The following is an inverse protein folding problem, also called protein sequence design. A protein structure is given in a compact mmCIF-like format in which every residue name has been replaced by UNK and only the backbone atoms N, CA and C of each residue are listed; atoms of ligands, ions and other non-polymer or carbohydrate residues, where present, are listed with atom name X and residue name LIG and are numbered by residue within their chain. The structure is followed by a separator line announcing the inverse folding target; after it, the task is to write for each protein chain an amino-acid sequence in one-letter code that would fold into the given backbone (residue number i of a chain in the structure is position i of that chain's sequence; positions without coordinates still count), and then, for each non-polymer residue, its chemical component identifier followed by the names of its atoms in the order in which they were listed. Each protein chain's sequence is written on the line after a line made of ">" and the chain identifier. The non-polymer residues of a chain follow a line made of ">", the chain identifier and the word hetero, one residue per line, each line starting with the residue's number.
data_IF_890686172788
#
_entry.id   IF_890686172788
#
_cell.length_a   1.000
_cell.length_b   1.000
_cell.length_c   1.000
_cell.angle_alpha   90.00
_cell.angle_beta   90.00
_cell.angle_gamma   90.00
#
_symmetry.space_group_name_H-M   'P 1'
#
loop_
_entity.id
_entity.type
_entity.pdbx_description
1 polymer ?
#
# COMPACT_ATOMS: atom_id res chain seq x y z
N UNK A 1 -61.09 6.91 14.96
CA UNK A 1 -60.63 7.09 13.64
C UNK A 1 -59.75 8.14 13.53
N UNK A 2 -60.37 9.29 13.80
CA UNK A 2 -59.76 10.65 13.66
C UNK A 2 -58.57 10.98 14.91
N UNK A 3 -58.04 10.14 16.10
CA UNK A 3 -56.98 10.18 16.78
C UNK A 3 -55.97 9.55 16.37
N UNK A 4 -56.10 8.29 15.50
CA UNK A 4 -55.03 7.57 15.68
C UNK A 4 -53.99 8.39 14.16
N UNK A 5 -55.17 8.86 13.22
CA UNK A 5 -54.58 9.48 12.21
C UNK A 5 -53.44 10.77 12.33
N UNK A 6 -53.56 11.46 13.48
CA UNK A 6 -53.18 12.32 14.32
C UNK A 6 -52.10 12.00 14.65
N UNK A 7 -51.92 10.68 15.13
CA UNK A 7 -50.52 10.76 16.16
C UNK A 7 -49.35 10.25 14.79
N UNK A 8 -49.41 9.18 13.92
CA UNK A 8 -48.89 8.77 12.69
C UNK A 8 -48.88 9.36 12.27
N UNK A 9 -49.50 11.02 11.93
CA UNK A 9 -48.97 12.55 11.21
C UNK A 9 -48.16 12.91 11.89
N UNK A 10 -48.30 13.30 13.44
CA UNK A 10 -47.37 13.66 14.37
C UNK A 10 -45.47 12.75 14.54
N UNK A 11 -46.01 11.77 14.52
CA UNK A 11 -45.00 10.64 14.74
C UNK A 11 -44.06 10.54 13.19
N UNK A 12 -44.67 10.70 12.18
CA UNK A 12 -44.21 10.63 10.85
C UNK A 12 -43.45 12.41 10.63
N UNK A 13 -44.18 13.43 11.23
CA UNK A 13 -43.44 14.72 11.48
C UNK A 13 -42.70 14.71 11.98
N UNK A 14 -42.49 14.12 12.65
CA UNK A 14 -41.29 14.27 13.86
C UNK A 14 -40.14 13.15 13.20
N UNK A 15 -40.56 12.17 13.11
CA UNK A 15 -39.10 11.44 12.01
C UNK A 15 -38.74 12.27 10.70
N UNK A 16 -39.76 12.82 10.22
CA UNK A 16 -39.06 13.71 8.96
C UNK A 16 -38.16 14.96 9.81
N UNK A 17 -38.68 15.31 10.88
CA UNK A 17 -38.10 16.06 11.37
C UNK A 17 -37.00 16.04 11.90
N UNK A 18 -36.78 14.83 12.17
CA UNK A 18 -35.63 13.83 12.82
C UNK A 18 -34.69 13.78 11.77
N UNK A 19 -35.06 13.18 10.74
CA UNK A 19 -34.16 12.69 9.68
C UNK A 19 -33.61 14.14 8.98
N UNK A 20 -34.64 15.11 9.15
CA UNK A 20 -34.36 16.62 8.79
C UNK A 20 -33.53 17.64 9.48
N UNK A 21 -32.88 17.26 10.58
CA UNK A 21 -32.05 17.45 11.38
C UNK A 21 -31.01 16.31 11.88
N UNK A 22 -31.09 15.08 11.33
CA UNK A 22 -29.78 14.07 11.62
C UNK A 22 -29.29 13.42 9.98
N UNK A 23 -29.88 13.62 8.84
CA UNK A 23 -29.39 14.06 7.36
C UNK A 23 -28.71 15.03 7.57
N UNK A 24 -27.78 16.05 7.99
CA UNK A 24 -27.06 17.32 7.57
C UNK A 24 -25.67 17.09 7.31
N UNK A 25 -25.06 16.38 6.51
CA UNK A 25 -24.00 16.05 5.61
C UNK A 25 -24.19 17.43 4.63
N UNK A 26 -24.40 18.68 5.64
CA UNK A 26 -24.01 19.75 4.39
C UNK A 26 -22.86 20.57 4.15
N UNK A 27 -21.80 19.19 3.45
CA UNK A 27 -20.84 19.80 3.16
C UNK A 27 -20.84 20.28 2.05
N UNK A 28 -20.36 21.58 1.87
CA UNK A 28 -20.09 22.62 1.41
C UNK A 28 -19.65 22.73 -0.28
N UNK A 29 -18.76 21.85 0.49
CA UNK A 29 -17.49 21.29 -0.85
C UNK A 29 -17.11 19.37 -0.66
N UNK A 30 -16.94 19.38 -2.03
CA UNK A 30 -16.74 18.00 -2.28
C UNK A 30 -15.49 17.30 -3.18
N UNK A 31 -15.40 16.43 -3.77
CA UNK A 31 -14.27 15.79 -4.25
C UNK A 31 -14.77 14.87 -5.22
N UNK A 32 -14.44 14.85 -6.68
CA UNK A 32 -14.89 14.08 -7.21
C UNK A 32 -13.48 13.37 -8.26
N UNK A 33 -13.90 11.87 -8.28
CA UNK A 33 -13.03 11.44 -9.85
C UNK A 33 -11.18 11.21 -9.68
N UNK A 34 -10.90 11.12 -7.95
CA UNK A 34 -9.79 11.23 -7.53
C UNK A 34 -9.30 9.86 -6.74
N UNK A 35 -10.50 9.25 -7.10
CA UNK A 35 -9.86 7.72 -6.58
C UNK A 35 -10.17 7.74 -4.63
N UNK A 36 -9.94 8.93 -3.68
CA UNK A 36 -10.47 8.58 -2.71
C UNK A 36 -11.16 9.64 -1.97
N UNK A 37 -11.84 10.05 -0.58
CA UNK A 37 -12.51 11.10 -0.48
C UNK A 37 -11.38 12.05 0.15
N UNK A 38 -9.93 12.09 -0.34
CA UNK A 38 -9.23 13.22 -0.19
C UNK A 38 -8.46 13.35 -1.43
N UNK A 39 -8.45 13.11 -2.52
CA UNK A 39 -8.34 13.52 -3.59
C UNK A 39 -9.59 13.57 -4.67
N UNK A 40 -9.31 14.39 -5.72
CA UNK A 40 -10.45 14.56 -6.47
C UNK A 40 -10.68 16.21 -7.01
N UNK A 41 -11.06 16.27 -8.46
CA UNK A 41 -12.02 17.57 -8.97
C UNK A 41 -12.47 18.17 -7.54
N UNK A 42 -12.37 19.56 -7.54
CA UNK A 42 -12.83 20.44 -6.26
C UNK A 42 -14.30 20.85 -6.90
N UNK A 43 -15.60 20.55 -6.66
CA UNK A 43 -16.86 21.03 -6.39
C UNK A 43 -17.30 21.42 -5.13
N UNK A 44 -18.23 22.74 -5.79
CA UNK A 44 -18.77 23.48 -4.45
C UNK A 44 -20.38 23.63 -4.57
N UNK A 45 -20.87 23.61 -3.23
CA UNK A 45 -22.28 23.46 -3.97
C UNK A 45 -22.97 24.95 -3.47
N UNK A 46 -23.63 25.47 -4.79
CA UNK A 46 -23.70 26.51 -4.13
C UNK A 46 -25.55 26.75 -4.93
N UNK A 47 -26.48 27.32 -4.65
CA UNK A 47 -28.37 27.11 -4.52
C UNK A 47 -28.88 25.75 -4.92
N UNK A 48 -28.08 25.37 -4.37
CA UNK A 48 -28.54 23.61 -4.80
C UNK A 48 -28.23 22.80 -5.71
N UNK A 49 -27.14 23.14 -6.25
CA UNK A 49 -26.83 22.81 -7.42
C UNK A 49 -24.88 22.38 -7.07
N UNK A 50 -24.52 21.64 -7.64
CA UNK A 50 -23.16 21.20 -7.59
C UNK A 50 -22.64 21.69 -8.73
N UNK A 51 -21.24 22.26 -8.80
CA UNK A 51 -19.83 23.28 -9.94
C UNK A 51 -18.74 23.05 -9.85
N UNK A 52 -18.14 23.15 -10.17
CA UNK A 52 -16.84 23.50 -10.07
C UNK A 52 -16.65 24.33 -9.94
N UNK A 53 -14.76 24.30 -9.60
CA UNK A 53 -14.66 25.57 -9.59
C UNK A 53 -12.97 25.48 -10.51
N UNK A 54 -12.57 27.06 -11.44
CA UNK A 54 -11.90 27.23 -12.06
C UNK A 54 -10.18 27.03 -11.40
N UNK A 55 -9.73 26.62 -11.98
CA UNK A 55 -8.13 26.35 -11.55
C UNK A 55 -6.92 27.46 -11.89
N UNK A 56 -7.43 28.62 -12.86
CA UNK A 56 -7.15 30.04 -12.85
C UNK A 56 -6.50 30.52 -11.92
N UNK A 57 -5.33 30.46 -11.32
CA UNK A 57 -5.05 31.18 -9.88
C UNK A 57 -4.56 29.73 -8.77
N UNK A 58 -4.61 28.28 -9.14
CA UNK A 58 -5.26 27.55 -8.12
C UNK A 58 -3.65 27.30 -7.20
N UNK A 59 -3.56 27.30 -6.08
CA UNK A 59 -2.62 27.07 -5.40
C UNK A 59 -2.61 25.92 -4.08
N UNK A 60 -1.47 26.06 -3.49
CA UNK A 60 -1.58 25.56 -2.09
C UNK A 60 -2.07 25.97 -1.21
N UNK A 61 -2.06 26.96 -1.39
CA UNK A 61 -3.13 27.52 -0.33
C UNK A 61 -4.69 27.51 -0.08
N UNK A 62 -5.16 27.62 -1.92
CA UNK A 62 -6.54 27.38 -2.07
C UNK A 62 -6.82 25.59 -1.23
N UNK A 63 -5.75 24.36 -1.96
CA UNK A 63 -6.36 23.03 -1.47
C UNK A 63 -5.75 22.92 0.00
N UNK A 64 -4.99 24.09 0.87
CA UNK A 64 -5.07 23.76 2.45
C UNK A 64 -6.49 24.18 2.68
N UNK A 65 -7.08 24.91 2.38
CA UNK A 65 -8.47 25.15 2.97
C UNK A 65 -9.44 24.01 2.29
N UNK A 66 -8.96 23.57 1.38
CA UNK A 66 -10.04 22.49 1.10
C UNK A 66 -9.83 20.81 1.88
N UNK A 67 -8.49 20.81 1.75
CA UNK A 67 -8.18 19.51 2.48
C UNK A 67 -7.82 20.05 4.08
N UNK A 68 -8.31 20.61 4.99
CA UNK A 68 -9.00 21.60 5.92
C UNK A 68 -10.18 21.46 6.16
N UNK A 69 -11.31 21.78 4.92
CA UNK A 69 -12.49 22.05 5.94
C UNK A 69 -12.81 20.31 5.26
N UNK A 70 -12.49 19.37 4.18
CA UNK A 70 -12.79 17.56 4.59
C UNK A 70 -12.58 17.31 5.55
N UNK A 71 -11.25 17.33 6.52
CA UNK A 71 -10.59 16.80 7.47
C UNK A 71 -9.61 15.99 6.67
N UNK A 72 -8.64 16.59 5.54
CA UNK A 72 -8.04 14.96 5.31
C UNK A 72 -6.58 15.38 5.09
N UNK A 73 -6.19 16.30 6.36
CA UNK A 73 -5.20 16.85 6.93
C UNK A 73 -4.60 17.61 5.47
N UNK A 74 -3.27 17.73 5.67
CA UNK A 74 -2.37 18.78 4.70
C UNK A 74 -2.52 18.60 3.45
N UNK A 75 -2.48 19.82 2.54
CA UNK A 75 -2.42 19.60 1.37
C UNK A 75 -1.06 19.07 0.67
N UNK A 76 -0.99 18.36 -0.30
CA UNK A 76 -0.33 17.34 -0.88
C UNK A 76 0.03 18.10 -2.08
N UNK A 77 -0.74 18.46 -3.21
CA UNK A 77 -1.04 18.84 -4.44
C UNK A 77 -2.09 19.85 -4.23
N UNK A 78 -2.18 20.57 -5.05
CA UNK A 78 -2.95 21.67 -5.81
C UNK A 78 -2.97 21.61 -7.47
N UNK A 79 -4.07 21.20 -7.84
CA UNK A 79 -4.21 20.51 -9.71
C UNK A 79 -4.85 21.70 -9.89
N UNK A 80 -4.95 21.70 -11.75
CA UNK A 80 -5.15 22.56 -12.92
C UNK A 80 -5.28 21.64 -13.56
N UNK A 81 -6.22 22.18 -14.78
CA UNK A 81 -6.21 21.87 -16.01
C UNK A 81 -7.29 20.22 -16.02
N UNK A 82 -8.15 20.07 -15.23
CA UNK A 82 -9.26 19.58 -15.33
C UNK A 82 -8.67 17.45 -15.25
N UNK A 83 -6.94 17.21 -14.24
CA UNK A 83 -6.38 16.13 -14.23
C UNK A 83 -7.35 15.57 -13.48
N UNK A 84 -8.15 15.38 -13.18
CA UNK A 84 -9.19 14.39 -12.67
C UNK A 84 -10.84 14.20 -13.41
N UNK A 85 -9.83 14.22 -14.92
CA UNK A 85 -11.48 14.92 -16.05
C UNK A 85 -11.96 16.30 -15.43
N UNK A 86 -11.99 16.81 -16.59
CA UNK A 86 -13.81 17.53 -17.00
C UNK A 86 -14.54 17.27 -16.16
N UNK A 87 -15.22 18.28 -15.09
CA UNK A 87 -16.68 18.28 -14.51
C UNK A 87 -17.43 18.98 -15.65
N UNK A 88 -18.68 18.97 -15.14
CA UNK A 88 -19.84 19.31 -16.00
C UNK A 88 -20.63 20.65 -15.11
N UNK A 89 -21.79 21.00 -15.75
CA UNK A 89 -22.57 21.77 -15.47
C UNK A 89 -21.81 23.13 -15.22
N UNK A 90 -22.57 23.92 -13.83
CA UNK A 90 -21.67 25.48 -14.00
C UNK A 90 -20.51 25.07 -13.30
N UNK A 91 -19.23 26.36 -13.60
CA UNK A 91 -18.63 26.79 -12.50
C UNK A 91 -18.67 27.77 -11.82
N UNK A 92 -18.43 27.39 -10.41
CA UNK A 92 -19.14 28.22 -9.64
C UNK A 92 -18.52 29.31 -9.09
N UNK A 93 -17.23 29.14 -8.95
CA UNK A 93 -16.33 29.98 -8.79
C UNK A 93 -14.76 30.18 -9.72
N UNK A 94 -13.76 31.48 -9.05
CA UNK A 94 -12.62 31.43 -10.52
C UNK A 94 -12.06 32.44 -9.54
N UNK A 95 -11.11 32.53 -10.08
CA UNK A 95 -9.76 33.56 -9.53
C UNK A 95 -10.19 33.88 -7.90
N UNK A 96 -9.85 32.12 -7.22
CA UNK A 96 -10.30 32.09 -6.01
C UNK A 96 -8.61 32.51 -5.09
N UNK A 97 -8.95 33.51 -4.26
CA UNK A 97 -7.74 33.64 -3.45
C UNK A 97 -8.01 33.48 -1.71
N UNK A 98 -7.69 32.83 -1.33
CA UNK A 98 -7.13 32.12 0.11
C UNK A 98 -6.00 32.88 0.73
N UNK A 99 -6.39 33.32 1.77
CA UNK A 99 -5.35 33.59 2.85
C UNK A 99 -4.45 31.89 3.22
N UNK A 100 -5.30 31.05 3.51
CA UNK A 100 -4.49 29.51 3.71
C UNK A 100 -5.32 29.44 5.07
N UNK A 101 -6.07 30.16 5.74
CA UNK A 101 -6.78 29.94 7.31
C UNK A 101 -8.30 29.78 7.13
N UNK A 102 -8.93 30.22 6.36
CA UNK A 102 -10.04 30.58 5.99
C UNK A 102 -11.12 28.51 6.38
N UNK A 103 -12.08 28.95 7.12
CA UNK A 103 -12.82 27.36 7.38
C UNK A 103 -13.48 26.96 6.25
N UNK A 104 -13.79 27.65 5.12
CA UNK A 104 -14.54 26.93 4.01
C UNK A 104 -13.88 27.61 3.00
N UNK A 105 -14.14 27.12 1.25
CA UNK A 105 -13.81 27.51 0.27
C UNK A 105 -14.37 28.66 -0.15
N UNK A 106 -15.39 28.75 0.10
CA UNK A 106 -17.06 29.82 -0.83
C UNK A 106 -16.37 31.13 0.72
N UNK A 107 -15.59 30.99 1.83
CA UNK A 107 -15.28 32.28 2.21
C UNK A 107 -13.51 33.14 2.01
N UNK A 108 -13.15 31.81 0.80
CA UNK A 108 -12.02 32.91 0.14
C UNK A 108 -12.99 33.70 -0.99
N UNK A 109 -12.17 35.03 -0.82
CA UNK A 109 -12.33 35.71 -1.99
C UNK A 109 -11.98 35.31 -3.50
N UNK A 110 -13.18 35.89 -4.14
CA UNK A 110 -13.27 35.38 -5.83
C UNK A 110 -14.08 36.21 -6.51
N UNK A 111 -14.74 35.80 -7.80
CA UNK A 111 -14.60 36.90 -8.97
C UNK A 111 -16.29 36.83 -8.46
N UNK A 112 -17.06 36.04 -8.14
CA UNK A 112 -18.41 35.78 -7.54
C UNK A 112 -18.81 35.02 -8.35
N UNK A 113 -20.22 34.39 -7.43
CA UNK A 113 -20.78 32.98 -8.33
C UNK A 113 -21.17 32.91 -9.96
N UNK A 114 -20.45 32.11 -10.25
CA UNK A 114 -20.63 31.91 -11.78
C UNK A 114 -20.37 32.94 -12.83
N UNK A 115 -19.23 33.85 -12.19
CA UNK A 115 -18.64 34.57 -12.93
C UNK A 115 -17.16 34.20 -13.59
N UNK A 116 -16.83 34.09 -14.70
CA UNK A 116 -15.55 33.06 -15.07
C UNK A 116 -15.47 33.21 -16.52
N UNK A 117 -14.28 33.39 -17.29
CA UNK A 117 -14.24 32.79 -18.44
C UNK A 117 -13.37 31.53 -19.01
N UNK A 118 -13.47 30.61 -17.71
CA UNK A 118 -12.92 29.27 -17.78
C UNK A 118 -13.66 27.99 -18.45
N UNK A 119 -13.40 27.33 -19.20
CA UNK A 119 -13.86 26.09 -19.43
C UNK A 119 -13.82 25.20 -18.50
N UNK A 120 -14.28 23.51 -18.84
CA UNK A 120 -14.49 22.33 -18.02
C UNK A 120 -13.04 21.89 -17.90
N UNK A 121 -11.87 22.17 -19.10
CA UNK A 121 -10.64 21.53 -19.47
C UNK A 121 -9.92 22.04 -18.16
N UNK A 122 -10.24 23.02 -17.64
CA UNK A 122 -9.37 24.50 -16.68
C UNK A 122 -10.02 23.94 -14.91
N UNK A 123 -10.76 22.80 -14.80
CA UNK A 123 -11.58 22.42 -13.54
C UNK A 123 -10.30 22.17 -12.36
N UNK A 124 -10.20 22.51 -11.12
CA UNK A 124 -9.38 22.61 -9.84
C UNK A 124 -9.71 20.97 -9.17
N UNK A 125 -8.23 20.50 -9.12
CA UNK A 125 -8.21 19.04 -8.07
C UNK A 125 -7.43 19.70 -7.08
N UNK A 126 -7.75 18.50 -5.96
CA UNK A 126 -6.91 18.81 -4.93
C UNK A 126 -6.09 17.01 -4.42
N UNK A 127 -4.51 16.89 -4.04
CA UNK A 127 -4.41 16.02 -3.22
C UNK A 127 -3.79 16.10 -1.78
N UNK A 128 -4.81 15.58 -0.92
CA UNK A 128 -4.73 15.89 0.66
C UNK A 128 -3.62 14.65 0.92
N UNK A 129 -3.27 14.85 2.23
CA UNK A 129 -2.04 13.45 3.07
C UNK A 129 -3.10 12.46 3.41
N UNK A 130 -4.46 12.23 3.46
CA UNK A 130 -5.43 10.92 4.16
C UNK A 130 -4.95 11.31 5.68
N UNK A 131 -4.11 11.62 6.19
CA UNK A 131 -4.24 11.74 7.30
C UNK A 131 -4.54 12.51 8.87
N UNK A 132 -5.76 13.63 8.46
CA UNK A 132 -6.58 14.40 9.17
C UNK A 132 -7.38 13.12 9.70
N UNK A 133 -7.55 14.00 11.00
CA UNK A 133 -8.92 13.37 12.20
C UNK A 133 -10.16 13.60 11.82
N UNK A 134 -11.25 12.55 11.88
CA UNK A 134 -12.15 13.02 11.13
C UNK A 134 -13.11 13.16 12.10
N UNK A 135 -13.55 14.93 12.90
CA UNK A 135 -14.39 15.31 13.61
C UNK A 135 -16.37 14.53 13.25
N UNK A 136 -16.26 13.60 13.00
CA UNK A 136 -17.48 12.88 12.90
C UNK A 136 -18.26 11.70 13.87
N UNK A 137 -18.79 11.45 14.53
CA UNK A 137 -19.23 10.17 15.57
C UNK A 137 -17.97 9.42 15.89
N UNK A 138 -17.10 9.57 16.47
CA UNK A 138 -16.49 8.84 17.12
C UNK A 138 -16.51 7.03 16.76
N UNK A 139 -15.55 6.94 15.29
CA UNK A 139 -15.27 6.03 14.72
C UNK A 139 -14.32 6.49 13.93
N UNK A 140 -13.01 6.03 14.52
CA UNK A 140 -11.83 6.02 13.46
C UNK A 140 -11.86 4.52 13.42
N UNK A 141 -12.03 4.20 12.06
CA UNK A 141 -11.31 2.83 11.06
C UNK A 141 -10.07 2.99 10.52
N UNK A 142 -9.23 3.27 10.73
CA UNK A 142 -7.85 3.06 10.11
C UNK A 142 -7.13 1.86 10.06
N UNK A 143 -6.75 1.15 8.83
CA UNK A 143 -6.26 0.03 8.45
C UNK A 143 -4.34 -0.40 8.83
N UNK A 144 -3.75 -0.87 9.03
CA UNK A 144 -2.33 -0.88 9.00
C UNK A 144 -1.92 -2.71 8.98
N UNK A 145 -1.09 -2.92 7.89
CA UNK A 145 -0.60 -4.33 8.19
C UNK A 145 0.96 -3.96 9.36
N UNK A 146 0.73 -5.03 10.11
CA UNK A 146 2.05 -5.24 11.12
C UNK A 146 2.43 -7.05 11.04
N UNK A 147 3.93 -6.61 10.95
CA UNK A 147 4.72 -8.19 11.07
C UNK A 147 5.46 -8.69 9.59
N UNK A 148 4.87 -7.83 8.41
CA UNK A 148 5.44 -7.88 7.10
C UNK A 148 5.71 -6.58 6.36
N UNK A 149 5.90 -6.32 5.28
CA UNK A 149 5.89 -5.38 4.47
C UNK A 149 4.90 -4.21 4.48
N UNK A 150 5.15 -3.23 4.31
CA UNK A 150 4.12 -2.20 3.72
C UNK A 150 2.72 -3.02 3.13
N UNK A 151 2.61 -3.48 2.38
CA UNK A 151 1.82 -4.37 1.41
C UNK A 151 1.47 -5.60 1.94
N UNK A 152 2.21 -6.21 3.37
CA UNK A 152 1.92 -7.48 3.57
C UNK A 152 2.09 -7.39 5.36
N UNK A 153 1.57 -8.15 6.04
CA UNK A 153 1.26 -8.37 7.20
C UNK A 153 -0.42 -8.66 7.87
N UNK A 154 -0.06 -8.99 9.18
CA UNK A 154 -1.53 -8.86 9.92
C UNK A 154 -2.10 -7.65 9.96
N UNK A 155 -3.56 -7.95 9.68
CA UNK A 155 -4.34 -6.60 9.59
C UNK A 155 -4.84 -6.49 11.42
N UNK A 156 -4.52 -5.10 11.10
CA UNK A 156 -5.16 -4.17 12.52
C UNK A 156 -5.64 -3.11 12.21
N UNK A 157 -7.35 -2.94 12.90
CA UNK A 157 -8.27 -1.76 12.74
C UNK A 157 -8.04 -1.43 14.11
N UNK A 158 -7.69 0.19 13.67
CA UNK A 158 -8.19 1.09 14.82
C UNK A 158 -9.17 1.49 14.66
N UNK A 159 -9.74 1.20 16.56
CA UNK A 159 -10.95 1.54 16.20
C UNK A 159 -11.15 2.32 18.25
N UNK A 160 -11.70 3.84 18.00
CA UNK A 160 -11.54 4.58 19.07
C UNK A 160 -9.60 4.74 19.00
N UNK A 161 -9.32 4.60 20.14
CA UNK A 161 -7.98 4.93 20.18
C UNK A 161 -6.97 3.91 20.24
N UNK A 162 -7.69 2.18 20.30
CA UNK A 162 -6.60 1.01 20.02
C UNK A 162 -7.03 0.02 18.92
N UNK A 163 -5.81 -0.21 18.44
CA UNK A 163 -5.55 -0.73 17.42
C UNK A 163 -5.99 -2.51 17.82
N UNK A 164 -6.99 -2.80 17.16
CA UNK A 164 -7.54 -4.41 17.07
C UNK A 164 -7.46 -5.42 16.14
N UNK A 165 -6.57 -6.16 16.46
CA UNK A 165 -6.32 -7.34 15.26
C UNK A 165 -7.85 -8.10 15.00
N UNK A 166 -7.82 -7.98 13.28
CA UNK A 166 -8.90 -8.90 12.74
C UNK A 166 -8.96 -9.96 12.48
N UNK A 167 -10.15 -10.88 13.12
CA UNK A 167 -10.48 -12.38 12.67
C UNK A 167 -10.47 -12.82 11.36
N UNK A 168 -9.89 -14.00 11.27
CA UNK A 168 -9.87 -14.52 9.69
C UNK A 168 -11.08 -15.14 9.43
N UNK A 169 -12.39 -15.97 10.31
CA UNK A 169 -13.19 -16.37 10.53
C UNK A 169 -14.23 -15.18 9.79
N UNK A 170 -14.08 -14.29 9.74
CA UNK A 170 -15.61 -13.09 9.69
C UNK A 170 -14.44 -12.02 8.59
N UNK A 171 -13.38 -12.57 8.38
CA UNK A 171 -12.45 -11.08 7.08
C UNK A 171 -12.54 -12.28 5.72
N UNK A 172 -12.86 -11.62 4.31
CA UNK A 172 -13.26 -12.34 3.06
C UNK A 172 -12.24 -11.43 2.19
N UNK A 173 -12.74 -12.07 0.73
CA UNK A 173 -11.60 -11.67 -0.43
C UNK A 173 -12.04 -10.28 -0.58
N UNK A 174 -13.52 -9.73 -0.20
CA UNK A 174 -13.66 -7.94 -0.03
C UNK A 174 -13.23 -7.66 0.52
N UNK A 175 -13.15 -7.81 1.88
CA UNK A 175 -12.64 -6.95 2.87
C UNK A 175 -10.93 -6.77 2.81
N UNK A 176 -10.51 -8.07 2.04
CA UNK A 176 -9.16 -7.98 1.30
C UNK A 176 -8.74 -7.03 0.28
N UNK A 177 -9.73 -6.82 -0.67
CA UNK A 177 -9.74 -5.59 -1.73
C UNK A 177 -9.93 -4.22 -0.89
N UNK A 178 -10.80 -4.46 -0.27
CA UNK A 178 -10.87 -2.39 0.62
C UNK A 178 -9.01 -2.39 1.04
N UNK A 179 -8.89 -3.38 1.77
CA UNK A 179 -7.81 -3.16 2.87
C UNK A 179 -6.40 -2.76 2.00
N UNK A 180 -6.53 -3.95 1.01
CA UNK A 180 -5.11 -3.37 -0.02
C UNK A 180 -5.57 -2.35 -0.75
N UNK A 181 -6.79 -1.49 -1.62
CA UNK A 181 -6.97 -0.60 -1.83
C UNK A 181 -6.81 0.96 -0.91
N UNK A 182 -7.53 0.79 0.15
CA UNK A 182 -7.26 1.63 1.13
C UNK A 182 -5.41 1.80 1.67
N UNK A 183 -4.70 1.13 1.43
CA UNK A 183 -2.97 1.06 1.90
C UNK A 183 -2.54 1.45 0.36
N UNK A 184 -3.02 1.39 -0.67
CA UNK A 184 -2.52 1.95 -1.75
C UNK A 184 -1.37 0.63 -2.02
N UNK A 185 -1.39 -0.79 -1.85
CA UNK A 185 -1.21 -2.15 -1.91
C UNK A 185 -1.65 -2.30 -3.38
N UNK A 186 -2.41 -2.14 -4.39
CA UNK A 186 -2.90 -2.47 -5.25
C UNK A 186 -3.77 -3.49 -5.18
N UNK A 187 -4.25 -4.88 -5.64
CA UNK A 187 -4.86 -5.99 -5.55
C UNK A 187 -5.05 -6.61 -4.47
N UNK A 188 -5.51 -7.44 -3.71
CA UNK A 188 -5.25 -8.97 -3.00
C UNK A 188 -4.52 -9.79 -3.50
N UNK A 189 -3.14 -10.15 -2.74
CA UNK A 189 -2.64 -11.64 -3.52
C UNK A 189 -3.03 -12.84 -2.63
N UNK A 190 -2.96 -12.60 -1.31
CA UNK A 190 -3.50 -13.83 -0.61
C UNK A 190 -3.69 -13.60 0.64
N UNK A 191 -4.96 -14.30 1.35
CA UNK A 191 -5.50 -13.84 2.63
C UNK A 191 -5.24 -15.02 3.42
N UNK A 192 -4.69 -14.98 4.34
CA UNK A 192 -3.84 -16.08 5.26
C UNK A 192 -4.49 -16.06 6.72
N UNK A 193 -4.87 -16.94 7.19
CA UNK A 193 -5.50 -17.19 8.55
C UNK A 193 -4.20 -17.64 9.86
N UNK A 194 -4.64 -18.30 10.88
CA UNK A 194 -4.30 -18.92 11.70
C UNK A 194 -3.23 -18.06 12.11
N UNK A 195 -2.99 -16.47 12.27
CA UNK A 195 -1.71 -15.56 12.95
C UNK A 195 -0.58 -15.93 11.75
N UNK A 196 -0.91 -15.79 10.79
CA UNK A 196 0.25 -16.12 9.78
C UNK A 196 1.42 -14.98 9.81
N UNK A 197 1.13 -13.70 10.31
CA UNK A 197 2.26 -12.64 10.61
C UNK A 197 2.52 -12.48 12.01
N UNK A 198 2.33 -13.68 12.90
CA UNK A 198 2.26 -14.10 14.43
C UNK A 198 0.99 -13.63 14.90
N UNK A 199 1.13 -13.89 16.33
CA UNK A 199 -0.11 -13.27 16.91
C UNK A 199 0.00 -11.57 17.52
N UNK A 200 -1.30 -10.84 17.43
CA UNK A 200 -1.33 -9.67 17.35
C UNK A 200 -1.88 -9.39 19.00
N UNK A 201 -1.32 -8.17 19.83
CA UNK A 201 -1.31 -7.68 21.02
C UNK A 201 -2.52 -7.22 21.31
N UNK A 202 -3.76 -6.94 22.01
CA UNK A 202 -4.23 -5.97 22.38
C UNK A 202 -6.17 -6.58 22.56
N UNK A 203 -6.72 -5.99 21.73
CA UNK A 203 -8.49 -6.34 21.77
C UNK A 203 -8.53 -7.38 20.56
N UNK A 204 -9.01 -8.38 20.32
CA UNK A 204 -9.58 -8.89 18.94
C UNK A 204 -10.76 -8.13 18.41
N UNK A 205 -10.79 -7.99 17.10
CA UNK A 205 -12.13 -7.25 16.68
C UNK A 205 -13.35 -7.99 16.54
N UNK A 206 -14.07 -7.98 17.08
CA UNK A 206 -15.64 -9.13 17.22
C UNK A 206 -16.85 -8.59 16.51
N UNK A 207 -16.46 -7.91 15.28
CA UNK A 207 -17.54 -7.75 14.51
C UNK A 207 -16.93 -8.35 12.94
N UNK A 208 -18.03 -9.24 12.32
CA UNK A 208 -17.81 -9.18 11.05
C UNK A 208 -17.52 -8.12 10.33
N UNK A 209 -16.57 -7.81 9.64
CA UNK A 209 -16.19 -6.51 8.75
C UNK A 209 -17.21 -7.30 7.10
N UNK A 210 -18.17 -6.47 6.72
CA UNK A 210 -18.98 -6.65 5.47
C UNK A 210 -18.48 -5.90 4.23
N UNK A 211 -17.34 -5.70 4.31
CA UNK A 211 -17.28 -5.26 2.63
C UNK A 211 -17.77 -5.19 1.37
N UNK A 212 -18.90 -4.75 0.97
CA UNK A 212 -20.27 -4.96 -0.37
C UNK A 212 -19.88 -4.24 -0.89
N UNK A 213 -19.03 -4.63 -1.81
CA UNK A 213 -19.70 -3.53 -3.52
C UNK A 213 -18.39 -2.63 -3.65
N UNK A 214 -18.67 -1.85 -4.88
CA UNK A 214 -17.18 -0.98 -4.84
C UNK A 214 -16.53 -0.08 -3.05
N UNK A 215 -16.55 -0.41 -2.14
CA UNK A 215 -16.46 0.65 -1.28
C UNK A 215 -14.91 0.88 -1.19
N UNK A 216 -14.36 2.15 -0.44
CA UNK A 216 -13.31 2.81 -0.62
C UNK A 216 -12.71 2.45 0.66
N UNK A 217 -12.95 2.34 1.58
CA UNK A 217 -12.14 2.52 2.91
C UNK A 217 -12.89 1.18 3.95
N UNK A 218 -12.51 0.95 4.70
CA UNK A 218 -12.91 -0.39 5.38
C UNK A 218 -13.95 0.44 6.97
N UNK A 219 -13.86 1.74 7.05
CA UNK A 219 -14.98 2.25 7.76
C UNK A 219 -16.20 2.68 6.99
N UNK A 220 -17.10 2.55 5.59
CA UNK A 220 -17.99 1.76 5.33
C UNK A 220 -18.17 0.48 4.80
N UNK A 221 -17.58 -0.56 5.98
CA UNK A 221 -18.12 -1.96 5.48
C UNK A 221 -18.83 -1.89 6.58
N UNK A 222 -20.09 -2.42 6.59
CA UNK A 222 -20.72 -3.10 7.72
C UNK A 222 -20.40 -3.57 8.87
N UNK A 223 -20.73 -3.26 10.18
CA UNK A 223 -20.40 -4.50 11.06
C UNK A 223 -21.26 -4.78 12.02
N UNK A 224 -20.81 -6.81 11.72
CA UNK A 224 -21.57 -7.29 12.57
C UNK A 224 -21.73 -8.23 13.49
N UNK A 225 -21.87 -7.59 14.74
CA UNK A 225 -21.96 -8.93 16.01
C UNK A 225 -21.84 -10.64 15.78
N UNK A 226 -20.61 -10.69 15.76
CA UNK A 226 -20.34 -12.53 15.54
C UNK A 226 -19.28 -13.29 15.89
N UNK A 227 -19.26 -14.22 16.89
CA UNK A 227 -18.21 -15.20 17.45
C UNK A 227 -17.32 -14.77 17.90
N UNK A 228 -16.75 -15.88 18.98
CA UNK A 228 -15.78 -15.57 20.41
C UNK A 228 -14.52 -15.73 19.24
N UNK A 229 -13.55 -14.93 18.56
CA UNK A 229 -12.48 -14.66 18.29
C UNK A 229 -11.18 -15.38 19.30
N UNK A 230 -10.28 -16.11 19.18
CA UNK A 230 -9.14 -15.82 19.76
C UNK A 230 -8.08 -15.11 18.83
N UNK A 231 -6.51 -14.57 19.70
CA UNK A 231 -5.38 -14.16 18.83
C UNK A 231 -4.91 -15.47 17.60
N UNK A 232 -5.70 -16.57 18.18
CA UNK A 232 -4.79 -17.52 17.27
C UNK A 232 -5.17 -17.84 15.87
N UNK A 233 -6.74 -16.88 15.65
CA UNK A 233 -7.07 -17.11 14.46
C UNK A 233 -7.12 -15.31 14.00
N UNK A 234 -6.23 -14.62 13.81
CA UNK A 234 -5.94 -13.68 13.21
C UNK A 234 -5.61 -13.66 11.98
N UNK A 235 -6.06 -12.68 10.84
CA UNK A 235 -5.86 -12.77 9.49
C UNK A 235 -4.54 -11.69 9.23
N UNK A 236 -3.72 -12.43 8.45
CA UNK A 236 -2.56 -11.75 7.36
C UNK A 236 -3.25 -11.39 6.18
N UNK A 237 -2.94 -10.60 5.86
CA UNK A 237 -3.02 -10.26 4.40
C UNK A 237 -1.83 -9.35 3.47
N UNK A 238 -1.80 -10.60 2.27
CA UNK A 238 -0.20 -9.91 1.34
C UNK A 238 -1.51 -9.49 -0.38
N UNK A 239 -1.00 -8.12 -0.11
CA UNK A 239 -1.52 -7.22 -1.20
C UNK A 239 -0.14 -7.22 -2.41
N UNK A 240 -0.08 -7.15 -3.58
CA UNK A 240 0.44 -6.65 -4.61
C UNK A 240 1.47 -5.50 -4.20
N UNK A 241 2.22 -5.96 -4.09
CA UNK A 241 3.46 -4.77 -3.31
C UNK A 241 3.82 -3.09 -4.39
N UNK A 242 3.90 -2.19 -4.02
CA UNK A 242 4.17 -1.03 -4.88
C UNK A 242 4.69 -0.93 -5.88
N UNK A 243 5.70 -1.70 -5.38
CA UNK A 243 7.34 -1.74 -5.97
C UNK A 243 7.61 -3.32 -6.30
N UNK A 244 8.44 -3.48 -7.21
CA UNK A 244 8.64 -4.91 -7.78
C UNK A 244 10.05 -4.83 -8.35
N UNK A 245 11.16 -6.13 -8.38
CA UNK A 245 12.41 -6.25 -9.47
C UNK A 245 12.32 -7.43 -9.97
N UNK A 246 12.86 -7.15 -11.30
CA UNK A 246 12.34 -7.67 -12.59
C UNK A 246 13.77 -8.25 -12.99
N UNK A 247 13.61 -9.49 -13.43
CA UNK A 247 15.03 -9.90 -14.16
C UNK A 247 16.50 -9.73 -13.72
N UNK A 248 16.51 -9.51 -12.50
CA UNK A 248 17.93 -9.67 -11.77
C UNK A 248 18.35 -10.66 -10.79
N UNK A 249 17.75 -11.90 -11.19
CA UNK A 249 17.81 -13.13 -10.58
C UNK A 249 18.12 -13.42 -9.20
N UNK A 250 17.26 -12.58 -8.73
CA UNK A 250 16.75 -12.48 -7.18
C UNK A 250 15.99 -11.24 -6.65
N UNK A 251 14.96 -12.03 -5.47
CA UNK A 251 14.03 -10.74 -5.48
C UNK A 251 14.33 -9.21 -4.76
N UNK A 252 16.26 -9.28 -4.36
CA UNK A 252 16.55 -7.88 -3.89
C UNK A 252 17.74 -7.90 -5.37
N UNK A 253 16.93 -7.58 -6.51
CA UNK A 253 18.15 -7.14 -7.27
C UNK A 253 17.26 -7.30 -8.68
N UNK A 254 17.34 -6.09 -9.37
CA UNK A 254 16.41 -5.92 -10.66
C UNK A 254 16.03 -4.60 -11.65
N UNK A 255 15.02 -4.87 -12.27
CA UNK A 255 14.25 -3.57 -13.06
C UNK A 255 13.76 -2.92 -12.07
N UNK A 256 13.39 -1.69 -12.14
CA UNK A 256 12.57 -1.14 -10.88
C UNK A 256 10.73 -0.98 -11.85
N UNK A 257 9.91 -1.54 -11.34
CA UNK A 257 8.58 -1.54 -11.69
C UNK A 257 8.22 -1.15 -10.72
N UNK A 258 7.06 -0.17 -11.04
CA UNK A 258 5.60 0.27 -9.86
C UNK A 258 4.30 0.22 -10.43
N UNK A 259 3.41 -0.36 -9.50
CA UNK A 259 2.67 -0.79 -9.83
C UNK A 259 1.43 0.79 -9.63
N UNK A 260 1.15 1.29 -10.74
CA UNK A 260 0.28 2.54 -10.82
C UNK A 260 -0.92 2.69 -11.07
N UNK A 261 -1.99 2.75 -11.00
CA UNK A 261 -3.74 2.59 -11.09
C UNK A 261 -4.10 1.23 -11.89
N UNK A 262 -3.35 -0.08 -10.99
CA UNK A 262 -4.07 -1.28 -11.40
C UNK A 262 -2.91 -1.85 -12.59
N UNK A 263 -2.07 -0.99 -13.37
CA UNK A 263 -0.66 -1.59 -14.03
C UNK A 263 0.62 -1.59 -13.64
N UNK A 264 1.45 -1.88 -14.02
CA UNK A 264 2.74 -2.09 -14.19
C UNK A 264 3.25 -0.77 -14.53
N UNK A 265 4.37 -0.76 -14.58
CA UNK A 265 5.35 0.21 -15.27
C UNK A 265 6.56 0.91 -14.84
N UNK A 266 7.50 1.08 -15.67
CA UNK A 266 9.03 0.56 -15.51
C UNK A 266 9.45 2.55 -14.87
N UNK A 267 10.80 2.62 -14.40
CA UNK A 267 11.30 4.03 -13.79
C UNK A 267 12.12 3.97 -14.69
N UNK A 268 12.30 5.58 -15.32
CA UNK A 268 13.71 5.84 -15.84
C UNK A 268 14.48 6.17 -15.28
N UNK A 269 15.52 6.34 -15.60
CA UNK A 269 17.42 5.98 -14.97
C UNK A 269 17.52 8.12 -14.84
N UNK A 270 17.04 8.80 -15.71
CA UNK A 270 16.76 9.88 -15.34
C UNK A 270 16.62 11.10 -14.03
N UNK A 271 17.82 11.62 -13.36
CA UNK A 271 17.70 11.90 -11.68
C UNK A 271 17.90 10.71 -10.63
N UNK A 272 18.02 9.37 -11.48
CA UNK A 272 18.20 8.19 -10.79
C UNK A 272 19.00 7.99 -9.31
N UNK A 273 19.33 8.52 -8.37
CA UNK A 273 20.57 8.40 -7.31
C UNK A 273 20.28 6.64 -6.36
N UNK A 274 21.52 7.19 -6.05
CA UNK A 274 21.53 6.01 -4.52
C UNK A 274 20.75 6.45 -3.31
N UNK A 275 19.80 7.42 -3.33
CA UNK A 275 19.32 7.42 -2.27
C UNK A 275 17.66 6.79 -2.82
N UNK A 276 17.42 7.30 -4.48
CA UNK A 276 15.94 6.41 -4.72
C UNK A 276 16.51 4.89 -4.66
N UNK A 277 17.80 4.45 -5.01
CA UNK A 277 18.00 3.20 -5.17
C UNK A 277 17.91 2.64 -3.25
N UNK A 278 18.33 3.04 -2.49
CA UNK A 278 18.00 3.36 -0.94
C UNK A 278 16.48 3.20 -0.62
N UNK A 279 15.74 3.86 -1.13
CA UNK A 279 13.78 3.72 -0.69
C UNK A 279 13.86 2.02 -1.02
N UNK A 280 13.85 1.99 -2.62
CA UNK A 280 13.46 0.78 -3.05
C UNK A 280 13.90 -0.36 -2.25
N UNK A 281 15.24 -0.41 -2.27
CA UNK A 281 15.67 -1.46 -1.20
C UNK A 281 15.12 -1.66 0.30
N UNK A 282 14.62 -0.23 0.86
CA UNK A 282 14.10 -0.47 2.04
C UNK A 282 12.81 -1.04 1.93
N UNK A 283 11.97 -0.54 1.17
CA UNK A 283 10.13 -0.62 0.33
C UNK A 283 10.13 -2.25 0.72
N UNK A 284 11.47 -2.64 -0.16
CA UNK A 284 11.22 -4.29 0.10
C UNK A 284 12.13 -5.26 0.76
N UNK A 285 12.60 -4.52 1.97
CA UNK A 285 13.01 -4.75 3.13
C UNK A 285 14.42 -5.51 2.12
N UNK A 286 15.36 -5.07 1.63
CA UNK A 286 16.02 -5.92 1.35
C UNK A 286 17.53 -5.89 1.56
N UNK A 287 17.02 -4.74 2.70
CA UNK A 287 18.80 -3.95 3.04
C UNK A 287 18.79 -2.89 2.48
N UNK A 288 20.36 -2.82 2.32
CA UNK A 288 20.67 -1.38 2.07
C UNK A 288 20.68 -1.45 0.52
N UNK A 289 20.96 -0.31 -0.38
CA UNK A 289 21.29 -0.27 -1.51
C UNK A 289 22.87 -0.16 -1.76
N UNK A 290 23.03 -1.30 -2.68
CA UNK A 290 24.78 -1.55 -2.97
C UNK A 290 25.04 -0.91 -4.47
N UNK A 291 23.99 -1.03 -5.43
CA UNK A 291 24.06 -0.36 -6.55
C UNK A 291 22.82 0.30 -7.30
N UNK A 292 23.26 1.34 -7.68
CA UNK A 292 21.90 2.07 -9.03
C UNK A 292 22.64 1.44 -9.92
N UNK A 293 21.97 0.84 -11.06
CA UNK A 293 21.58 0.50 -12.57
C UNK A 293 21.24 1.23 -13.50
N UNK A 294 21.84 1.25 -14.63
CA UNK A 294 21.41 2.46 -15.76
C UNK A 294 20.84 1.68 -16.96
N UNK A 295 20.46 2.31 -17.77
CA UNK A 295 20.46 1.76 -19.02
C UNK A 295 20.10 0.45 -19.24
N UNK A 296 19.11 0.18 -19.04
CA UNK A 296 18.20 -1.31 -18.96
C UNK A 296 19.02 -2.32 -18.65
N UNK A 297 19.76 -2.20 -17.67
CA UNK A 297 20.76 -3.31 -17.46
C UNK A 297 20.58 -4.77 -17.07
N UNK A 298 19.20 -4.94 -16.35
CA UNK A 298 18.44 -6.14 -16.20
C UNK A 298 17.22 -6.48 -17.50
N UNK A 299 18.09 -5.72 -18.56
CA UNK A 299 17.23 -5.56 -20.00
C UNK A 299 16.07 -4.73 -19.88
N UNK A 300 15.28 -4.17 -21.12
CA UNK A 300 14.54 -3.16 -21.28
C UNK A 300 13.26 -3.74 -20.84
N UNK A 301 12.57 -2.81 -20.00
CA UNK A 301 10.69 -3.39 -19.83
C UNK A 301 9.94 -2.90 -21.14
N UNK A 302 8.51 -3.08 -21.03
CA UNK A 302 7.75 -3.28 -22.08
C UNK A 302 6.17 -2.35 -21.07
N UNK A 303 5.44 -1.28 -22.33
CA UNK A 303 4.29 -0.74 -21.80
C UNK A 303 4.81 0.40 -21.19
N UNK A 304 4.09 0.89 -20.34
CA UNK A 304 3.78 2.54 -19.49
C UNK A 304 5.37 2.69 -18.82
N UNK A 305 6.36 3.56 -18.84
CA UNK A 305 6.78 4.39 -18.00
C UNK A 305 6.26 5.10 -16.97
N UNK A 306 5.97 4.74 -15.48
CA UNK A 306 5.45 5.40 -14.65
C UNK A 306 6.03 6.68 -14.20
N UNK A 307 7.31 6.77 -13.71
CA UNK A 307 8.29 7.37 -13.16
C UNK A 307 9.54 8.08 -13.88
N UNK A 308 9.59 9.32 -13.94
CA UNK A 308 10.89 9.96 -14.23
C UNK A 308 11.08 11.03 -13.54
N UNK A 309 12.61 11.52 -13.84
CA UNK A 309 13.12 12.85 -12.54
C UNK A 309 12.91 12.50 -11.44
N UNK A 310 13.12 10.76 -11.11
CA UNK A 310 12.65 10.48 -9.44
C UNK A 310 14.20 11.17 -8.41
N UNK A 311 13.60 11.55 -7.27
CA UNK A 311 14.37 12.71 -6.67
C UNK A 311 14.14 12.15 -5.19
N UNK A 312 14.17 11.30 -4.27
CA UNK A 312 14.20 10.77 -3.24
C UNK A 312 15.06 11.42 -2.52
N UNK A 313 14.35 11.45 -1.12
CA UNK A 313 15.25 12.57 0.07
C UNK A 313 16.51 11.12 0.24
N UNK A 314 15.94 9.90 0.54
CA UNK A 314 16.49 8.61 0.52
C UNK A 314 15.62 8.12 2.40
N UNK A 315 14.99 8.86 2.60
CA UNK A 315 14.13 8.32 3.64
C UNK A 315 12.42 8.48 3.46
N UNK A 316 11.86 8.41 2.34
CA UNK A 316 10.64 8.04 1.85
C UNK A 316 10.34 6.44 2.11
N UNK A 317 8.92 5.90 2.36
CA UNK A 317 8.54 5.01 3.33
C UNK A 317 8.39 3.86 1.71
N UNK A 318 8.06 4.37 0.72
CA UNK A 318 7.70 4.30 -0.89
C UNK A 318 8.26 4.84 -1.78
N UNK A 319 8.72 4.27 -3.26
CA UNK A 319 9.27 5.20 -4.04
C UNK A 319 8.08 5.99 -4.60
N UNK A 320 6.95 5.55 -4.56
CA UNK A 320 5.80 6.75 -5.03
C UNK A 320 5.35 7.90 -4.33
N UNK A 321 6.19 8.03 -2.66
CA UNK A 321 6.14 9.24 -2.68
C UNK A 321 7.62 10.14 -3.26
N UNK A 322 8.63 9.75 -3.08
CA UNK A 322 9.71 10.85 -3.91
C UNK A 322 9.11 11.76 -4.85
N UNK A 323 9.55 12.45 -4.61
CA UNK A 323 9.48 13.92 -5.81
C UNK A 323 9.78 13.00 -7.29
N UNK A 324 9.09 13.74 -8.79
CA UNK A 324 9.36 13.03 -9.76
C UNK A 324 8.73 13.95 -10.49
N UNK A 325 8.85 13.61 -11.87
CA UNK A 325 8.22 14.69 -13.22
C UNK A 325 6.42 14.65 -13.10
N UNK A 326 6.06 13.25 -12.39
CA UNK A 326 5.20 13.18 -12.32
C UNK A 326 4.54 11.92 -12.95
N UNK A 327 3.57 11.33 -12.56
CA UNK A 327 2.76 10.07 -13.20
C UNK A 327 2.73 10.04 -14.95
N UNK A 328 3.65 8.98 -15.50
CA UNK A 328 3.66 9.28 -17.15
C UNK A 328 4.03 10.14 -17.56
N UNK A 329 4.69 11.24 -17.41
CA UNK A 329 5.31 12.11 -17.57
C UNK A 329 6.47 12.25 -17.94
N UNK A 330 7.07 11.30 -19.19
CA UNK A 330 8.61 11.33 -19.47
C UNK A 330 9.02 11.53 -20.93
N UNK A 331 10.10 11.63 -21.32
CA UNK A 331 10.58 11.87 -22.50
C UNK A 331 11.59 10.52 -22.67
N UNK A 332 11.59 9.65 -21.63
CA UNK A 332 12.34 8.42 -21.70
C UNK A 332 11.85 7.22 -22.77
N UNK A 333 12.13 6.48 -23.23
CA UNK A 333 12.52 4.80 -23.45
C UNK A 333 12.88 3.54 -23.18
N UNK A 334 12.37 2.56 -23.09
CA UNK A 334 12.77 1.70 -22.02
C UNK A 334 14.19 0.98 -22.19
N UNK A 335 15.06 1.60 -23.26
CA UNK A 335 16.37 1.53 -23.22
C UNK A 335 17.01 2.47 -21.51
N UNK A 336 16.45 3.24 -21.32
CA UNK A 336 16.70 3.38 -19.95
C UNK A 336 16.07 3.27 -18.85
N UNK A 337 15.56 2.12 -18.69
CA UNK A 337 14.79 1.61 -18.04
C UNK A 337 16.00 1.50 -16.71
N UNK A 338 15.19 1.97 -15.50
CA UNK A 338 16.56 2.12 -14.00
C UNK A 338 16.53 0.41 -13.43
N UNK A 339 17.65 -0.20 -12.82
CA UNK A 339 17.32 -0.82 -11.71
C UNK A 339 18.15 -0.98 -10.51
N UNK A 340 18.19 -1.51 -9.75
CA UNK A 340 19.00 -1.47 -8.47
C UNK A 340 19.42 -3.01 -7.95
N UNK A 341 20.62 -3.02 -7.29
CA UNK A 341 21.09 -4.31 -6.27
C UNK A 341 21.45 -3.70 -5.18
N UNK A 342 19.92 -4.49 -4.30
CA UNK A 342 20.18 -4.17 -2.91
C UNK A 342 21.12 -5.30 -2.18
N UNK A 343 21.49 -5.01 -0.92
CA UNK A 343 22.42 -5.58 -0.13
C UNK A 343 21.60 -7.44 -0.07
N UNK A 344 20.42 -7.35 -0.12
CA UNK A 344 20.04 -9.05 0.22
C UNK A 344 20.89 -9.70 1.57
N UNK A 345 19.81 -9.84 2.31
CA UNK A 345 20.38 -10.52 3.21
C UNK A 345 20.09 -12.31 3.79
N UNK A 346 19.28 -12.74 2.00
CA UNK A 346 19.45 -13.48 2.23
C UNK A 346 19.00 -14.45 0.31
N UNK A 347 19.41 -15.20 -0.29
CA UNK A 347 19.59 -15.53 -1.74
C UNK A 347 19.47 -17.46 -1.70
N UNK A 348 19.59 -17.83 -2.71
CA UNK A 348 19.36 -19.10 -3.19
C UNK A 348 20.18 -19.04 -4.66
N UNK A 349 21.45 -19.45 -3.93
CA UNK A 349 22.38 -19.81 -5.24
C UNK A 349 22.26 -21.48 -5.85
N UNK A 350 22.97 -21.53 -7.33
CA UNK A 350 23.26 -22.80 -8.02
C UNK A 350 21.65 -23.60 -8.03
N UNK A 351 20.15 -23.04 -7.99
CA UNK A 351 19.82 -23.45 -8.39
C UNK A 351 18.96 -23.10 -9.98
N UNK A 352 17.62 -23.89 -10.27
CA UNK A 352 16.89 -23.96 -11.77
C UNK A 352 16.26 -22.90 -12.08
N UNK A 353 15.67 -22.28 -10.59
CA UNK A 353 15.20 -21.06 -10.89
C UNK A 353 14.91 -19.98 -9.37
N UNK A 354 14.55 -18.74 -9.61
CA UNK A 354 14.53 -17.86 -8.30
C UNK A 354 14.32 -18.33 -7.20
N UNK A 355 13.60 -19.06 -7.17
CA UNK A 355 13.00 -19.95 -6.13
C UNK A 355 13.43 -21.61 -5.47
N UNK A 356 14.40 -22.08 -5.92
CA UNK A 356 15.30 -23.06 -5.73
C UNK A 356 16.99 -22.84 -5.90
N UNK A 357 17.26 -23.66 -4.86
CA UNK A 357 18.74 -23.59 -5.00
C UNK A 357 19.72 -23.92 -3.50
N UNK A 358 20.56 -23.47 -3.40
CA UNK A 358 21.55 -23.65 -1.61
C UNK A 358 21.18 -22.07 -0.91
N UNK A 359 20.74 -22.08 -0.04
CA UNK A 359 20.86 -21.05 0.86
C UNK A 359 22.33 -20.70 1.48
N UNK A 360 22.09 -18.88 1.21
CA UNK A 360 22.90 -18.24 1.09
C UNK A 360 22.31 -17.22 1.66
N UNK A 361 23.28 -16.78 3.18
CA UNK A 361 23.20 -15.88 4.22
C UNK A 361 23.88 -14.55 4.27
N UNK A 362 24.28 -13.60 4.10
CA UNK A 362 25.03 -12.67 3.64
C UNK A 362 25.36 -12.09 5.56
N UNK A 363 26.58 -11.93 5.83
CA UNK A 363 27.33 -11.77 7.04
C UNK A 363 28.33 -11.16 6.73
N UNK A 364 28.19 -9.94 7.08
CA UNK A 364 29.11 -8.88 6.42
C UNK A 364 29.39 -8.45 5.21
N UNK A 365 30.06 -8.47 4.42
CA UNK A 365 30.09 -8.88 3.22
C UNK A 365 30.15 -9.86 2.10
N UNK A 366 30.33 -10.66 3.05
CA UNK A 366 30.73 -12.30 2.28
C UNK A 366 29.07 -13.05 2.08
N UNK A 367 28.95 -13.72 1.53
CA UNK A 367 28.01 -14.44 1.61
C UNK A 367 28.11 -16.01 2.05
N UNK A 368 27.86 -16.72 2.79
CA UNK A 368 27.86 -17.95 3.64
C UNK A 368 26.75 -18.70 3.71
N UNK A 369 27.53 -19.99 3.29
CA UNK A 369 26.54 -21.15 3.72
C UNK A 369 26.04 -21.61 4.71
N UNK A 370 24.68 -22.38 4.67
CA UNK A 370 23.98 -23.19 5.97
C UNK A 370 24.41 -24.41 5.71
N UNK A 371 24.34 -24.88 7.27
CA UNK A 371 24.71 -26.41 7.10
C UNK A 371 23.50 -26.81 7.00
N UNK A 372 23.45 -28.59 6.09
CA UNK A 372 21.92 -29.19 6.17
C UNK A 372 21.72 -29.88 7.60
N UNK A 373 22.93 -30.16 8.26
CA UNK A 373 22.60 -31.50 9.55
C UNK A 373 21.14 -30.94 10.57
N UNK A 374 20.55 -29.70 10.70
CA UNK A 374 19.97 -29.23 11.21
C UNK A 374 19.12 -27.81 10.57
N UNK A 375 19.00 -27.93 9.57
CA UNK A 375 17.81 -26.97 8.49
C UNK A 375 16.84 -27.71 7.90
N UNK A 376 15.82 -27.97 8.79
CA UNK A 376 14.43 -28.72 8.84
C UNK A 376 13.63 -27.85 8.00
N UNK A 377 12.41 -27.98 8.15
CA UNK A 377 11.09 -28.12 7.34
C UNK A 377 10.80 -26.66 8.04
N UNK A 378 11.41 -26.83 9.20
CA UNK A 378 10.49 -25.18 9.89
C UNK A 378 11.96 -23.92 9.29
N UNK A 379 12.67 -24.39 8.88
CA UNK A 379 13.87 -23.46 8.38
C UNK A 379 13.71 -22.85 6.76
N UNK A 380 12.79 -24.17 6.55
CA UNK A 380 12.95 -23.90 4.85
C UNK A 380 11.29 -22.95 4.54
N UNK A 381 10.34 -22.74 5.63
CA UNK A 381 9.05 -22.54 5.43
C UNK A 381 9.77 -20.81 5.91
N UNK A 382 10.69 -20.66 6.83
CA UNK A 382 11.17 -19.62 6.92
C UNK A 382 11.94 -18.86 5.83
N UNK A 383 12.61 -19.77 4.97
CA UNK A 383 13.62 -19.49 4.04
C UNK A 383 12.45 -19.05 2.42
N UNK A 384 11.35 -19.96 2.53
CA UNK A 384 10.48 -19.71 1.46
C UNK A 384 9.61 -18.57 1.42
N UNK A 385 9.54 -18.57 2.72
CA UNK A 385 8.54 -16.94 2.60
C UNK A 385 9.22 -15.90 2.85
N UNK A 386 10.45 -15.96 3.40
CA UNK A 386 11.23 -14.69 3.34
C UNK A 386 11.38 -14.33 2.09
N UNK A 387 11.99 -15.57 1.27
CA UNK A 387 12.01 -15.17 -0.41
C UNK A 387 10.36 -14.58 -1.38
N UNK A 388 9.49 -14.86 -1.07
CA UNK A 388 8.04 -14.78 -1.09
C UNK A 388 8.12 -15.74 -2.06
N UNK A 389 8.46 -17.03 -2.10
CA UNK A 389 8.49 -18.50 -2.63
C UNK A 389 7.24 -19.28 -2.44
N UNK A 390 6.53 -19.02 -1.57
CA UNK A 390 5.38 -19.84 -1.00
C UNK A 390 5.60 -20.92 -0.23
N UNK A 391 5.28 -21.66 -0.32
CA UNK A 391 5.63 -22.96 0.45
C UNK A 391 7.20 -23.71 -0.09
N UNK A 392 7.57 -24.65 1.39
CA UNK A 392 8.82 -25.37 0.88
C UNK A 392 8.21 -26.49 0.22
N UNK A 393 9.04 -26.99 -0.84
CA UNK A 393 8.74 -28.49 -1.60
C UNK A 393 9.59 -29.36 -1.07
N UNK A 394 11.04 -29.11 -1.11
CA UNK A 394 11.97 -30.00 -1.06
C UNK A 394 13.32 -29.51 0.13
N UNK A 395 13.77 -29.94 0.22
CA UNK A 395 14.72 -29.50 1.40
C UNK A 395 16.28 -30.63 0.87
N UNK A 396 17.11 -30.02 0.35
CA UNK A 396 18.29 -30.10 -0.23
C UNK A 396 19.56 -29.90 0.43
N UNK A 397 20.66 -30.78 -0.15
CA UNK A 397 22.02 -31.00 0.63
C UNK A 397 22.91 -30.89 -0.16
N UNK A 398 23.68 -29.92 -0.74
CA UNK A 398 25.36 -30.37 -1.13
C UNK A 398 25.49 -28.61 -1.63
N UNK A 399 27.12 -28.52 -1.10
CA UNK A 399 27.49 -27.55 -1.50
C UNK A 399 29.19 -26.71 -0.71
N UNK A 400 29.71 -25.88 -1.51
CA UNK A 400 30.99 -25.37 -1.00
C UNK A 400 31.21 -24.02 -1.07
N UNK A 401 31.99 -23.20 0.22
CA UNK A 401 31.74 -22.07 0.65
C UNK A 401 32.39 -21.75 2.14
N UNK A 402 32.02 -20.47 3.06
CA UNK A 402 32.48 -20.56 4.44
C UNK A 402 31.63 -20.76 5.01
N UNK A 403 31.37 -22.10 5.86
CA UNK A 403 30.14 -22.45 6.74
C UNK A 403 29.86 -21.88 7.86
N UNK A 404 28.72 -20.84 7.74
CA UNK A 404 27.90 -20.49 8.78
C UNK A 404 27.74 -21.42 10.17
N UNK A 405 28.34 -21.75 10.98
CA UNK A 405 28.23 -23.01 11.86
C UNK A 405 27.52 -22.68 13.49
N UNK A 406 26.46 -21.65 13.48
CA UNK A 406 25.43 -20.89 13.98
C UNK A 406 24.55 -21.58 13.66
N UNK A 407 23.47 -22.71 14.36
CA UNK A 407 22.22 -23.08 13.77
C UNK A 407 20.48 -22.20 14.13
N UNK A 408 20.41 -21.63 13.02
CA UNK A 408 18.78 -21.29 13.40
C UNK A 408 17.52 -22.49 13.37
N UNK A 409 17.13 -22.35 14.62
CA UNK A 409 16.36 -23.20 15.30
C UNK A 409 15.43 -22.30 15.38
N UNK A 410 14.81 -22.02 14.09
CA UNK A 410 13.52 -21.69 13.43
C UNK A 410 12.31 -22.53 13.98
N UNK A 411 11.07 -22.20 14.80
CA UNK A 411 9.75 -22.53 15.08
C UNK A 411 8.83 -22.41 13.33
N UNK A 412 9.27 -21.65 13.07
CA UNK A 412 8.35 -21.90 11.21
C UNK A 412 7.59 -20.85 11.13
N UNK A 413 7.05 -19.78 12.80
CA UNK A 413 6.70 -18.55 12.62
C UNK A 413 7.06 -17.31 12.12
N UNK A 414 8.31 -17.55 12.02
CA UNK A 414 9.25 -16.55 12.35
C UNK A 414 9.16 -15.50 10.63
N UNK A 415 9.54 -14.39 10.92
CA UNK A 415 9.11 -13.59 9.49
C UNK A 415 10.31 -12.86 8.53
N UNK A 416 11.52 -14.05 9.44
CA UNK A 416 13.09 -13.56 8.28
C UNK A 416 13.96 -14.57 9.28
N UNK A 417 14.73 -15.41 8.39
CA UNK A 417 15.66 -16.15 9.40
C UNK A 417 16.57 -15.49 10.40
N UNK A 418 16.97 -13.76 10.34
CA UNK A 418 17.47 -13.30 11.49
C UNK A 418 16.64 -13.17 12.96
N UNK A 419 15.37 -13.41 12.71
CA UNK A 419 14.76 -13.68 14.20
C UNK A 419 14.57 -15.17 14.62
N UNK A 420 15.04 -16.44 13.96
CA UNK A 420 15.53 -17.30 14.52
C UNK A 420 16.34 -17.35 15.63
N UNK A 421 15.78 -18.09 16.72
CA UNK A 421 17.37 -18.49 17.96
C UNK A 421 18.23 -18.76 17.56
N UNK A 422 19.25 -18.42 17.49
CA UNK A 422 20.93 -19.09 17.15
C UNK A 422 21.25 -20.00 18.33
N UNK A 423 21.08 -21.33 18.31
CA UNK A 423 21.84 -22.12 19.38
C UNK A 423 22.61 -22.31 19.16
N UNK A 424 24.21 -21.69 20.43
CA UNK A 424 24.92 -21.60 20.51
C UNK A 424 25.38 -23.50 20.97
N UNK A 425 25.60 -24.54 20.35
CA UNK A 425 25.76 -25.35 20.79
C UNK A 425 26.65 -26.19 19.69
N UNK A 426 27.78 -26.30 19.72
CA UNK A 426 28.97 -27.48 19.05
C UNK A 426 28.19 -28.87 19.42
N UNK A 427 28.12 -29.12 18.50
CA UNK A 427 28.19 -31.03 18.12
C UNK A 427 28.54 -31.50 16.86
N UNK A 428 28.68 -31.16 15.92
CA UNK A 428 29.18 -32.18 14.52
C UNK A 428 30.07 -31.03 13.51
N UNK A 429 30.97 -31.32 12.99
CA UNK A 429 31.87 -30.61 12.21
C UNK A 429 31.13 -30.98 11.11
N UNK A 430 30.58 -29.58 10.84
CA UNK A 430 30.29 -29.58 9.45
C UNK A 430 31.05 -29.37 8.30
N UNK A 431 30.70 -29.91 7.54
CA UNK A 431 31.78 -30.71 6.31
C UNK A 431 30.91 -30.23 4.75
N UNK A 432 31.69 -29.37 3.87
CA UNK A 432 31.00 -28.59 2.73
C UNK A 432 30.73 -30.15 1.45
N UNK A 433 30.06 -31.24 2.21
CA UNK A 433 29.42 -32.05 1.56
C UNK A 433 28.26 -31.92 1.52
N UNK A 434 27.32 -30.73 2.18
CA UNK A 434 26.01 -31.33 2.56
C UNK A 434 25.62 -29.75 3.35
N UNK A 435 25.95 -28.58 2.08
CA UNK A 435 25.32 -27.35 2.32
C UNK A 435 23.50 -27.36 2.10
N UNK A 436 22.86 -26.70 3.24
CA UNK A 436 21.24 -26.36 3.16
C UNK A 436 20.86 -25.70 1.70
N UNK A 437 19.94 -26.81 1.31
CA UNK A 437 19.51 -26.03 0.15
C UNK A 437 17.85 -26.37 -0.13
N UNK A 438 16.86 -25.11 -0.95
CA UNK A 438 15.48 -25.51 -0.81
C UNK A 438 15.09 -25.28 -2.22
N UNK A 439 14.25 -25.90 -2.33
CA UNK A 439 13.05 -25.54 -3.69
C UNK A 439 11.62 -25.53 -3.04
N UNK A 440 11.59 -24.07 -3.15
CA UNK A 440 10.07 -23.51 -2.56
C UNK A 440 9.09 -23.68 -3.89
N UNK A 441 7.16 -23.53 -3.30
CA UNK A 441 6.51 -23.92 -4.74
C UNK A 441 6.48 -22.98 -5.79
N UNK A 442 7.65 -21.79 -5.89
CA UNK A 442 7.41 -20.43 -6.43
C UNK A 442 6.06 -19.84 -6.73
N UNK A 443 6.11 -18.68 -6.83
CA UNK A 443 4.72 -17.84 -7.38
C UNK A 443 4.14 -19.18 -9.07
N UNK A 444 3.12 -19.86 -9.04
CA UNK A 444 2.80 -20.40 -10.08
C UNK A 444 2.42 -19.94 -11.13
N UNK A 445 3.32 -18.94 -11.82
CA UNK A 445 3.05 -17.70 -12.97
C UNK A 445 3.97 -18.41 -14.20
N UNK A 446 5.17 -19.18 -13.70
CA UNK A 446 6.30 -18.85 -14.76
C UNK A 446 6.71 -20.17 -15.74
N UNK A 447 6.04 -21.54 -14.56
CA UNK A 447 6.52 -23.23 -15.28
C UNK A 447 5.39 -23.57 -15.91
N UNK A 448 4.50 -22.71 -16.54
CA UNK A 448 3.98 -24.20 -17.56
C UNK A 448 3.41 -23.75 -19.11
N UNK A 449 4.76 -23.71 -19.46
CA UNK A 449 4.91 -23.04 -21.23
C UNK A 449 6.32 -24.36 -21.49
N UNK A 450 6.29 -25.63 -21.43
CA UNK A 450 6.85 -26.27 -22.37
C UNK A 450 6.66 -28.06 -21.66
N UNK A 451 5.79 -28.69 -22.73
CA UNK A 451 5.44 -30.00 -23.14
C UNK A 451 5.19 -30.01 -24.28
#
# INVERSE_FOLDING_TARGET
>A
MKTFFSIINLVMATCINICLFYLGCSGSVRLVDGGSRCAGRVEVLHRGQWGTVCGDGWDMRHAAVVCRELGCGEAVDALSDAQFGPGSGPIWMSKVDCGGSESTLKNCRSAGWGKHYCDHSKDAGVVCSGSGPIWMNNVYCRVRLVGGSHCSGRVEVLHGDNWSTVCDADFDQQDAEVVCRELGCGLPVEVLGAAAFGRGEGQVWSEELQCRGSKLEISFCSSSLKHNCSHESTVGLVCADSVRLVDGGSRCAGRVEVLHRGQWGTVCDDGWDMSDAAVVCRELHCGVAVAKLSNAHFGPGSGQIWMDDVDCSGSESTLKNCRSAGWGKHNCHHGIDTGVICSGKLQLADGFHLCSGRVEVRHGETWSTMCDADFDQQDAEVVCRELGCGLPVEVLGAGSGQIWADVFDCQGNETHLSKCPISSWSRTACSHKQDAGVICSGELSELCTAC
#
